data_IF_269441330937
#
_entry.id   IF_269441330937
#
_cell.length_a   1.000
_cell.length_b   1.000
_cell.length_c   1.000
_cell.angle_alpha   90.00
_cell.angle_beta   90.00
_cell.angle_gamma   90.00
#
_symmetry.space_group_name_H-M   'P 1'
#
loop_
_entity.id
_entity.type
_entity.pdbx_description
1 polymer ?
#
# COMPACT_ATOMS: atom_id res chain seq x y z
N UNK A 1 -5.40 -74.47 13.41
CA UNK A 1 -4.29 -73.39 12.60
C UNK A 1 -4.54 -72.18 13.33
N UNK A 2 -4.55 -72.00 14.11
CA UNK A 2 -5.15 -70.16 14.78
C UNK A 2 -4.47 -68.94 14.78
N UNK A 3 -4.58 -68.03 13.62
CA UNK A 3 -3.68 -67.00 13.98
C UNK A 3 -3.85 -65.78 14.73
N UNK A 4 -3.22 -66.06 16.06
CA UNK A 4 -3.54 -65.37 17.07
C UNK A 4 -2.86 -63.53 16.87
N UNK A 5 -3.49 -63.12 15.93
CA UNK A 5 -3.20 -61.10 15.57
C UNK A 5 -2.50 -60.89 16.74
N UNK A 6 -0.91 -60.27 17.12
CA UNK A 6 -0.55 -59.36 17.81
C UNK A 6 -0.98 -58.11 18.37
N UNK A 7 -2.69 -58.41 18.61
CA UNK A 7 -3.37 -56.83 19.21
C UNK A 7 -2.43 -55.91 19.64
N UNK A 8 -1.37 -56.34 20.87
CA UNK A 8 -0.84 -55.20 21.73
C UNK A 8 0.32 -54.42 20.43
N UNK A 9 0.61 -54.83 19.38
CA UNK A 9 1.54 -53.85 18.18
C UNK A 9 0.42 -52.99 17.72
N UNK A 10 -0.60 -52.85 17.00
CA UNK A 10 -1.20 -52.74 16.57
C UNK A 10 -1.94 -51.20 17.35
N UNK A 11 -2.15 -51.51 19.00
CA UNK A 11 -2.50 -50.73 20.17
C UNK A 11 -1.97 -49.73 20.59
N UNK A 12 -0.48 -50.12 20.28
CA UNK A 12 0.78 -48.95 20.19
C UNK A 12 0.83 -48.20 19.19
N UNK A 13 0.90 -48.69 18.17
CA UNK A 13 0.67 -47.71 16.67
C UNK A 13 -0.32 -46.78 16.74
N UNK A 14 -1.68 -47.01 17.32
CA UNK A 14 -2.48 -46.25 17.02
C UNK A 14 -2.42 -45.41 18.15
N UNK A 15 -2.26 -46.12 19.64
CA UNK A 15 -1.48 -44.75 20.41
C UNK A 15 -0.66 -43.65 20.07
N UNK A 16 0.72 -44.34 19.26
CA UNK A 16 1.85 -43.09 18.37
C UNK A 16 0.95 -42.18 17.87
N UNK A 17 0.09 -42.77 16.82
CA UNK A 17 -0.45 -42.06 15.89
C UNK A 17 -1.36 -41.08 16.62
N UNK A 18 -2.14 -41.33 17.76
CA UNK A 18 -2.95 -40.24 18.50
C UNK A 18 -2.34 -39.41 19.08
N UNK A 19 -0.74 -39.65 19.79
CA UNK A 19 -0.27 -38.99 20.53
C UNK A 19 0.45 -38.06 19.62
N UNK A 20 0.80 -38.12 18.08
CA UNK A 20 1.28 -37.51 17.41
C UNK A 20 0.54 -36.34 16.44
N UNK A 21 -1.09 -36.90 16.32
CA UNK A 21 -1.82 -35.85 16.18
C UNK A 21 -2.72 -34.80 16.83
N UNK A 22 -2.01 -35.07 18.19
CA UNK A 22 -2.34 -34.29 19.63
C UNK A 22 -1.16 -33.46 19.89
N UNK A 23 -0.04 -33.75 19.32
CA UNK A 23 1.30 -32.92 19.48
C UNK A 23 0.97 -31.91 18.03
N UNK A 24 0.35 -31.67 17.13
CA UNK A 24 0.28 -31.12 15.98
C UNK A 24 -0.43 -29.88 16.62
N UNK A 25 -1.96 -30.50 17.07
CA UNK A 25 -3.03 -29.35 17.92
C UNK A 25 -1.97 -28.12 18.80
N UNK A 26 -0.84 -28.64 19.58
CA UNK A 26 -0.32 -27.97 20.13
C UNK A 26 0.55 -27.15 19.69
N UNK A 27 0.73 -26.71 18.66
CA UNK A 27 1.64 -26.02 18.08
C UNK A 27 0.77 -24.79 18.18
N UNK A 28 1.28 -23.35 18.99
CA UNK A 28 0.34 -22.38 18.59
C UNK A 28 0.41 -21.82 17.28
N UNK A 29 -0.75 -21.58 16.83
CA UNK A 29 -1.14 -21.32 15.39
C UNK A 29 0.21 -20.03 15.02
N UNK A 30 0.89 -20.04 13.92
CA UNK A 30 1.37 -19.05 13.76
C UNK A 30 0.48 -17.79 13.51
N UNK A 31 0.76 -16.89 14.22
CA UNK A 31 -0.09 -15.66 13.81
C UNK A 31 0.67 -14.67 12.38
N UNK A 32 -0.27 -14.85 11.34
CA UNK A 32 -0.01 -14.31 10.53
C UNK A 32 -0.27 -13.15 10.71
N UNK A 33 1.00 -12.22 11.02
CA UNK A 33 0.85 -10.48 10.74
C UNK A 33 0.71 -10.01 9.51
N UNK A 34 -0.79 -9.27 9.55
CA UNK A 34 -1.05 -8.58 8.36
C UNK A 34 -0.01 -7.87 8.08
N UNK A 35 0.41 -7.88 6.39
CA UNK A 35 1.50 -6.93 6.07
C UNK A 35 0.51 -5.73 6.50
N UNK A 36 1.69 -4.43 6.68
CA UNK A 36 1.59 -3.21 7.38
C UNK A 36 0.85 -2.37 6.40
N UNK A 37 0.04 -1.77 6.14
CA UNK A 37 -0.81 -0.46 5.39
C UNK A 37 -0.01 0.54 5.56
N UNK A 38 1.13 0.52 6.50
CA UNK A 38 2.09 2.00 6.22
C UNK A 38 3.00 1.63 4.86
N UNK A 39 4.10 2.84 4.92
CA UNK A 39 4.92 2.96 3.91
C UNK A 39 4.67 3.30 2.67
N UNK A 40 5.52 3.23 1.61
CA UNK A 40 5.93 4.00 0.13
C UNK A 40 5.22 3.43 -0.85
N UNK A 41 4.71 3.71 -1.55
CA UNK A 41 3.47 2.89 -2.66
C UNK A 41 3.81 3.97 -3.96
N UNK A 42 3.96 3.26 -4.59
CA UNK A 42 4.85 4.07 -6.56
C UNK A 42 4.13 3.40 -7.50
N UNK A 43 3.55 4.40 -8.95
CA UNK A 43 3.16 3.82 -10.05
C UNK A 43 4.30 4.44 -11.23
N UNK A 44 5.06 3.66 -12.12
CA UNK A 44 6.02 4.45 -12.91
C UNK A 44 5.20 3.70 -14.05
N UNK A 45 5.74 4.92 -15.19
CA UNK A 45 5.45 5.10 -16.51
C UNK A 45 6.28 4.82 -17.23
N UNK A 46 6.24 4.17 -18.12
CA UNK A 46 7.55 4.38 -19.13
C UNK A 46 6.85 5.59 -20.04
N UNK A 47 7.44 6.80 -19.35
CA UNK A 47 6.85 8.44 -20.22
C UNK A 47 7.71 8.47 -21.27
N UNK A 48 6.57 8.76 -22.37
CA UNK A 48 6.69 9.46 -23.43
C UNK A 48 6.93 11.09 -23.52
N UNK A 49 7.73 11.43 -22.72
CA UNK A 49 7.34 13.12 -22.45
C UNK A 49 9.44 13.41 -23.07
N UNK A 50 9.91 14.42 -23.78
CA UNK A 50 10.64 14.88 -24.21
C UNK A 50 11.47 14.75 -23.30
N UNK A 51 11.77 15.07 -21.89
CA UNK A 51 12.47 14.69 -20.70
C UNK A 51 11.89 14.14 -19.55
N UNK A 52 12.93 12.91 -20.03
CA UNK A 52 12.76 11.34 -18.99
C UNK A 52 12.95 11.62 -17.92
N UNK A 53 12.31 11.90 -16.84
CA UNK A 53 13.41 11.96 -15.23
C UNK A 53 13.32 9.82 -15.20
N UNK A 54 14.81 9.89 -16.07
CA UNK A 54 15.02 7.96 -16.57
C UNK A 54 14.97 7.84 -14.84
N UNK A 55 14.04 6.29 -14.22
CA UNK A 55 14.50 5.78 -12.82
C UNK A 55 13.14 6.45 -11.84
N UNK A 56 12.72 7.71 -11.93
CA UNK A 56 11.75 8.01 -10.78
C UNK A 56 10.13 8.19 -11.00
N UNK A 57 9.46 7.53 -10.05
CA UNK A 57 7.97 6.80 -10.64
C UNK A 57 7.24 8.41 -10.73
N UNK A 58 6.14 8.39 -11.68
CA UNK A 58 5.38 9.09 -11.91
C UNK A 58 4.76 9.71 -10.56
N UNK A 59 3.94 8.76 -9.93
CA UNK A 59 3.26 9.44 -8.75
C UNK A 59 3.66 8.13 -7.91
N UNK A 60 3.66 8.85 -6.42
CA UNK A 60 3.93 8.38 -4.90
C UNK A 60 2.56 8.83 -4.36
N UNK A 61 2.91 7.75 -3.24
CA UNK A 61 2.15 8.02 -1.68
C UNK A 61 2.87 7.46 -0.98
N UNK A 62 3.05 8.30 0.25
CA UNK A 62 3.74 7.86 1.09
C UNK A 62 2.68 7.56 2.57
N UNK A 63 2.22 6.42 2.85
CA UNK A 63 1.25 6.28 4.21
C UNK A 63 1.87 6.34 5.83
N UNK A 64 2.55 7.67 6.10
CA UNK A 64 3.15 7.54 7.31
C UNK A 64 2.69 6.88 8.54
N UNK A 65 1.44 7.00 8.84
CA UNK A 65 0.46 6.98 10.01
C UNK A 65 -0.68 6.15 9.58
N UNK A 66 -1.40 4.87 10.58
CA UNK A 66 -2.49 4.52 10.77
C UNK A 66 -2.99 4.85 12.09
N UNK A 67 -3.94 5.23 12.65
CA UNK A 67 -4.13 5.17 14.10
C UNK A 67 -5.32 5.71 14.21
N UNK A 68 -6.46 5.03 15.42
CA UNK A 68 -7.87 5.60 15.80
C UNK A 68 -8.69 6.16 14.53
N UNK A 69 -8.78 4.85 13.65
CA UNK A 69 -8.95 5.30 12.11
C UNK A 69 -8.98 6.47 11.38
N UNK A 70 -7.57 6.95 11.63
CA UNK A 70 -7.11 8.32 10.72
C UNK A 70 -5.84 7.68 9.97
N UNK A 71 -5.68 8.09 8.42
CA UNK A 71 -4.71 8.13 7.94
C UNK A 71 -3.60 9.77 8.18
N UNK A 72 -2.45 9.11 7.94
CA UNK A 72 -1.48 10.51 7.63
C UNK A 72 -0.41 9.82 6.42
N UNK A 73 -0.53 10.39 5.24
CA UNK A 73 -0.30 10.60 4.25
C UNK A 73 0.04 11.62 3.28
N UNK A 74 1.14 11.49 2.38
CA UNK A 74 1.56 12.63 1.12
C UNK A 74 1.47 11.65 -0.55
N UNK A 75 1.12 12.75 -1.02
CA UNK A 75 1.01 12.42 -2.55
C UNK A 75 2.30 13.17 -3.49
N UNK A 76 2.87 12.60 -4.57
CA UNK A 76 4.04 12.95 -4.96
C UNK A 76 3.53 12.81 -6.35
N UNK A 77 4.16 13.60 -7.54
CA UNK A 77 3.95 13.50 -9.13
C UNK A 77 5.28 13.55 -9.73
N UNK A 78 5.67 13.56 -10.60
CA UNK A 78 6.95 13.91 -11.25
C UNK A 78 6.29 15.03 -12.33
N UNK A 79 7.21 16.10 -12.05
CA UNK A 79 7.25 17.53 -12.97
C UNK A 79 6.84 16.86 -14.34
N UNK A 80 6.29 17.72 -15.36
CA UNK A 80 6.46 17.66 -17.20
C UNK A 80 7.03 18.58 -17.50
N UNK A 81 7.59 18.67 -18.75
CA UNK A 81 7.83 20.05 -19.47
C UNK A 81 9.04 20.62 -18.55
N UNK A 82 10.22 20.10 -18.04
CA UNK A 82 10.99 20.94 -17.09
C UNK A 82 10.31 21.34 -15.35
N UNK A 83 8.90 20.84 -15.57
CA UNK A 83 8.34 21.22 -13.86
C UNK A 83 9.25 20.42 -12.97
N UNK A 84 9.30 20.99 -11.86
CA UNK A 84 9.24 20.22 -10.84
C UNK A 84 8.73 19.78 -10.22
N UNK A 85 9.02 18.89 -9.06
CA UNK A 85 8.07 18.15 -8.20
C UNK A 85 7.23 18.19 -7.43
N UNK A 86 5.94 17.95 -8.03
CA UNK A 86 4.61 18.47 -6.96
C UNK A 86 4.44 17.25 -6.03
N UNK A 87 4.01 18.03 -4.97
CA UNK A 87 4.42 17.26 -3.30
C UNK A 87 3.31 18.14 -2.54
N UNK A 88 2.41 17.39 -2.30
CA UNK A 88 1.10 17.40 -1.27
C UNK A 88 1.84 17.86 0.15
N UNK A 89 0.92 18.24 0.90
CA UNK A 89 1.15 18.95 2.37
C UNK A 89 0.93 17.36 2.92
N UNK A 90 1.08 17.45 4.50
CA UNK A 90 0.53 16.02 5.02
C UNK A 90 -1.08 16.45 5.07
N UNK A 91 -1.32 15.23 4.34
CA UNK A 91 -3.17 15.31 4.24
C UNK A 91 -3.02 14.23 5.80
N UNK A 92 -4.58 14.47 6.57
CA UNK A 92 -4.90 13.83 7.44
C UNK A 92 -6.02 13.52 7.24
N UNK A 93 -7.17 12.57 6.93
CA UNK A 93 -8.20 12.06 6.79
C UNK A 93 -8.66 10.88 7.87
N UNK A 94 -9.74 11.02 8.14
CA UNK A 94 -10.73 10.30 8.51
C UNK A 94 -10.80 8.78 7.70
N UNK A 95 -10.80 7.35 7.79
CA UNK A 95 -10.89 5.93 7.51
C UNK A 95 -12.45 5.85 7.02
N UNK A 96 -13.49 5.64 6.71
CA UNK A 96 -14.41 4.76 6.61
C UNK A 96 -13.79 3.14 5.70
N UNK A 97 -13.94 2.61 6.56
CA UNK A 97 -13.23 1.36 6.49
C UNK A 97 -12.16 1.21 5.81
N UNK A 98 -11.76 0.61 4.13
CA UNK A 98 -10.38 0.42 3.84
C UNK A 98 -10.22 2.12 2.81
N UNK A 99 -11.36 2.93 3.36
CA UNK A 99 -11.20 4.23 2.17
C UNK A 99 -11.21 5.48 3.09
N UNK A 100 -10.80 6.30 1.93
CA UNK A 100 -10.94 7.78 2.94
C UNK A 100 -10.79 8.94 2.02
N UNK A 101 -11.60 10.30 2.21
CA UNK A 101 -11.89 11.27 1.33
C UNK A 101 -11.03 12.06 2.26
N UNK A 102 -10.51 13.32 1.40
CA UNK A 102 -9.64 14.29 1.63
C UNK A 102 -9.58 15.02 0.93
N UNK A 103 -9.09 16.39 1.71
CA UNK A 103 -9.25 17.68 0.91
C UNK A 103 -7.11 17.76 0.72
N UNK A 104 -6.16 18.36 -0.28
CA UNK A 104 -4.97 18.68 -0.61
C UNK A 104 -4.52 20.03 -0.67
N UNK A 105 -3.29 20.21 -0.77
CA UNK A 105 -2.72 21.51 -1.12
C UNK A 105 -1.19 21.03 -1.76
N UNK A 106 -0.59 21.44 -2.50
CA UNK A 106 0.50 20.90 -2.90
C UNK A 106 1.69 22.13 -2.69
N UNK A 107 2.58 21.84 -2.75
CA UNK A 107 4.01 22.99 -3.11
C UNK A 107 3.94 24.38 -3.74
N UNK A 108 3.07 23.77 -4.81
CA UNK A 108 2.66 25.11 -6.36
C UNK A 108 1.66 26.24 -5.44
N UNK A 109 1.04 25.42 -4.69
CA UNK A 109 -0.03 26.47 -4.71
C UNK A 109 -1.90 25.20 -4.73
N UNK A 110 -1.71 24.97 -5.62
CA UNK A 110 -2.78 24.08 -6.23
C UNK A 110 -3.48 23.35 -5.33
N UNK A 111 -4.72 23.53 -5.35
CA UNK A 111 -5.67 22.50 -4.43
C UNK A 111 -7.02 21.79 -4.79
N UNK A 112 -7.56 20.68 -3.76
CA UNK A 112 -8.73 20.18 -4.27
C UNK A 112 -8.94 19.18 -3.14
N UNK A 113 -9.91 17.93 -3.81
CA UNK A 113 -10.24 17.00 -3.04
C UNK A 113 -9.64 15.80 -3.69
N UNK A 114 -9.94 14.22 -3.30
CA UNK A 114 -9.42 13.38 -3.57
C UNK A 114 -10.09 12.44 -2.52
N UNK A 115 -9.91 10.85 -3.09
CA UNK A 115 -10.22 9.85 -2.65
C UNK A 115 -9.20 8.91 -2.53
N UNK A 116 -8.51 8.22 -1.71
CA UNK A 116 -8.05 7.00 -1.38
C UNK A 116 -8.16 5.65 -0.66
N UNK A 117 -8.18 4.58 -1.48
CA UNK A 117 -8.67 3.31 -1.17
C UNK A 117 -7.66 2.00 -0.96
N UNK A 118 -7.52 1.84 0.29
CA UNK A 118 -6.53 0.81 0.41
C UNK A 118 -6.59 -0.63 0.13
N UNK A 119 -6.08 -1.38 -0.83
CA UNK A 119 -6.09 -2.73 -1.41
C UNK A 119 -5.25 -3.40 -0.70
N UNK A 120 -5.29 -5.10 -1.52
CA UNK A 120 -4.06 -5.46 -1.24
C UNK A 120 -2.74 -5.37 -1.88
N UNK A 121 -1.39 -4.67 -0.89
CA UNK A 121 -0.28 -5.14 -1.15
C UNK A 121 -0.37 -3.44 -2.31
N UNK A 122 -1.40 -2.59 -2.07
CA UNK A 122 -1.32 -1.70 -3.02
C UNK A 122 -2.36 -0.10 -2.60
N UNK A 123 -2.46 1.08 -3.42
CA UNK A 123 -3.11 1.89 -2.72
C UNK A 123 -3.52 2.51 -4.27
N UNK A 124 -5.07 2.85 -4.09
CA UNK A 124 -5.57 3.52 -5.07
C UNK A 124 -6.24 4.99 -4.72
N UNK A 125 -5.79 6.02 -5.51
CA UNK A 125 -5.40 7.40 -5.18
C UNK A 125 -6.63 8.20 -6.84
N UNK A 126 -7.52 9.14 -6.49
CA UNK A 126 -8.29 9.63 -7.14
C UNK A 126 -7.52 11.19 -6.68
N UNK A 127 -7.25 12.17 -7.70
CA UNK A 127 -7.09 13.20 -7.27
C UNK A 127 -8.16 14.31 -8.03
N UNK A 128 -8.55 15.25 -7.23
CA UNK A 128 -9.29 16.00 -8.21
C UNK A 128 -8.61 17.25 -7.96
N UNK A 129 -8.57 18.16 -8.92
CA UNK A 129 -8.43 19.71 -8.50
C UNK A 129 -9.62 20.35 -8.53
N UNK A 130 -9.25 21.37 -7.79
CA UNK A 130 -10.34 22.47 -7.75
C UNK A 130 -9.44 24.18 -7.75
N UNK A 131 -8.58 24.38 -7.65
CA UNK A 131 -7.68 25.53 -7.82
C UNK A 131 -6.55 25.58 -8.32
N UNK A 132 -5.81 26.01 -9.24
CA UNK A 132 -5.04 25.78 -10.01
C UNK A 132 -3.90 27.37 -9.67
N UNK A 133 -2.97 27.06 -9.30
CA UNK A 133 -2.12 28.65 -9.08
C UNK A 133 -1.45 29.23 -10.46
N UNK A 134 -0.72 30.51 -10.03
CA UNK A 134 -0.35 31.03 -10.82
C UNK A 134 0.73 30.53 -11.96
N UNK A 135 0.80 30.53 -13.05
CA UNK A 135 1.69 30.39 -13.61
C UNK A 135 2.56 29.01 -13.40
N UNK A 136 1.15 27.57 -13.35
CA UNK A 136 1.57 26.21 -13.02
C UNK A 136 1.43 26.03 -14.13
N UNK A 137 2.26 24.45 -14.53
CA UNK A 137 2.79 23.91 -15.24
C UNK A 137 2.36 22.28 -15.01
N UNK A 138 1.60 21.99 -13.78
CA UNK A 138 1.19 20.46 -13.72
C UNK A 138 0.53 20.78 -12.65
N UNK A 139 0.04 19.42 -11.93
CA UNK A 139 -1.15 19.33 -11.00
C UNK A 139 -1.05 18.06 -10.66
N UNK A 140 -1.45 17.30 -9.32
CA UNK A 140 -1.07 16.21 -9.10
C UNK A 140 -2.97 15.43 -8.73
N UNK A 141 -3.18 16.44 -9.93
CA UNK A 141 -4.72 15.65 -10.62
C UNK A 141 -4.59 14.61 -11.71
N UNK A 142 -5.53 13.22 -11.44
CA UNK A 142 -5.19 11.74 -11.65
C UNK A 142 -6.47 11.83 -12.93
N UNK A 143 -6.58 12.97 -13.93
CA UNK A 143 -8.14 12.85 -14.47
C UNK A 143 -9.17 12.28 -14.13
N UNK A 144 -9.66 12.31 -12.99
CA UNK A 144 -11.17 11.94 -12.41
C UNK A 144 -11.01 10.26 -12.79
N UNK A 145 -9.78 9.71 -12.33
CA UNK A 145 -9.65 8.29 -12.48
C UNK A 145 -8.85 7.57 -11.20
N UNK A 146 -9.40 6.53 -11.03
CA UNK A 146 -8.05 5.86 -9.77
C UNK A 146 -7.12 5.35 -10.28
N UNK A 147 -5.85 6.11 -9.69
CA UNK A 147 -4.28 5.35 -10.13
C UNK A 147 -3.81 4.32 -9.16
N UNK A 148 -3.60 3.42 -9.10
CA UNK A 148 -2.90 2.38 -8.24
C UNK A 148 -1.74 2.00 -8.67
N UNK A 149 -1.38 2.51 -7.40
CA UNK A 149 0.45 2.46 -6.77
C UNK A 149 -0.01 1.16 -6.29
N UNK A 150 1.29 0.51 -6.49
CA UNK A 150 2.04 -1.06 -5.91
C UNK A 150 2.99 -0.07 -4.37
N UNK A 151 2.63 -1.33 -3.31
CA UNK A 151 3.49 -1.12 -2.01
C UNK A 151 5.24 -1.44 -2.60
N UNK A 152 5.96 -0.58 -2.21
CA UNK A 152 7.86 -1.36 -2.32
C UNK A 152 8.11 -1.21 -1.03
N UNK A 153 9.29 -2.02 -0.76
CA UNK A 153 10.24 -2.57 -0.16
C UNK A 153 11.00 -1.43 0.40
N UNK A 154 11.24 -0.50 -0.61
CA UNK A 154 12.23 0.37 -0.28
C UNK A 154 11.84 1.49 0.44
N UNK A 155 12.70 2.40 1.70
CA UNK A 155 12.80 3.21 2.40
C UNK A 155 13.40 4.59 1.36
N UNK A 156 13.86 4.29 0.36
CA UNK A 156 13.81 5.32 -0.27
C UNK A 156 13.15 6.37 -0.78
N UNK A 157 13.64 7.87 -0.75
CA UNK A 157 12.48 8.88 -1.41
C UNK A 157 11.74 8.60 -2.69
N UNK A 158 10.85 8.50 -2.96
CA UNK A 158 10.38 8.38 -3.77
C UNK A 158 10.12 9.54 -5.06
N UNK A 159 10.68 10.47 -4.89
CA UNK A 159 11.50 11.73 -5.72
C UNK A 159 12.76 12.16 -5.27
N UNK A 160 13.58 12.67 -5.97
CA UNK A 160 14.63 13.34 -5.46
C UNK A 160 15.05 14.83 -6.08
N UNK A 161 15.18 16.09 -5.38
CA UNK A 161 15.32 17.06 -6.09
C UNK A 161 16.47 17.33 -6.28
#
# INVERSE_FOLDING_TARGET
>A
MLFIRNKKGVLRGMAALLALFLLVTLLPGGNVQAASRTGHYQKRYKAKVSYPVWGQPAYGVVINRIRNGKVRFQISKAGVNGSPIYNSNVIKAKLKGKKASFRWKDTWGNSGTGKLKFGKNCVKVKVNQLQTARMNRSTLDTGGKFLKLKKISSDRKLFIY
#
